data_IF_156456611610
#
_entry.id   IF_156456611610
#
_cell.length_a   1.000
_cell.length_b   1.000
_cell.length_c   1.000
_cell.angle_alpha   90.00
_cell.angle_beta   90.00
_cell.angle_gamma   90.00
#
_symmetry.space_group_name_H-M   'P 1'
#
loop_
_entity.id
_entity.type
_entity.pdbx_description
1 polymer ?
#
# COMPACT_ATOMS: atom_id res chain seq x y z
N UNK A 1 36.93 14.33 4.21
CA UNK A 1 35.70 14.47 4.68
C UNK A 1 34.56 13.46 4.46
N UNK A 2 34.57 12.77 5.12
CA UNK A 2 33.46 11.71 4.52
C UNK A 2 32.25 12.04 4.80
N UNK A 3 31.06 12.51 3.95
CA UNK A 3 29.95 12.46 4.19
C UNK A 3 29.11 11.57 4.51
N UNK A 4 28.67 11.66 5.96
CA UNK A 4 28.21 10.65 7.03
C UNK A 4 27.18 10.57 5.84
N UNK A 5 26.69 8.60 5.87
CA UNK A 5 25.63 8.13 5.43
C UNK A 5 24.35 8.24 5.66
N UNK A 6 23.48 9.35 4.92
CA UNK A 6 22.49 9.95 6.02
C UNK A 6 21.48 8.43 6.87
N UNK A 7 21.21 8.56 7.58
CA UNK A 7 20.28 7.88 9.06
C UNK A 7 18.52 7.93 8.16
N UNK A 8 17.89 6.59 8.28
CA UNK A 8 16.56 7.06 8.26
C UNK A 8 15.72 8.22 8.69
N UNK A 9 15.82 8.45 9.96
CA UNK A 9 14.95 9.81 10.47
C UNK A 9 15.74 10.96 9.68
N UNK A 10 16.82 10.75 9.61
CA UNK A 10 17.24 12.14 8.97
C UNK A 10 16.86 12.49 7.38
N UNK A 11 16.56 11.40 6.79
CA UNK A 11 16.13 12.01 5.04
C UNK A 11 14.62 11.37 5.50
N UNK A 12 13.84 10.58 6.26
CA UNK A 12 12.34 11.08 6.82
C UNK A 12 12.27 12.59 6.99
N UNK A 13 13.30 13.22 7.85
CA UNK A 13 12.49 14.61 8.14
C UNK A 13 12.76 15.30 7.04
N UNK A 14 14.01 15.01 5.83
CA UNK A 14 14.43 16.31 5.05
C UNK A 14 12.64 15.85 3.77
N UNK A 15 12.65 14.75 4.04
CA UNK A 15 11.18 14.68 3.38
C UNK A 15 9.61 14.74 3.80
N UNK A 16 9.41 15.40 5.26
CA UNK A 16 8.53 15.49 5.65
C UNK A 16 7.86 14.69 6.15
N UNK A 17 8.16 12.94 5.99
CA UNK A 17 7.82 12.45 6.43
C UNK A 17 7.38 11.67 8.04
N UNK A 18 6.89 11.42 8.36
CA UNK A 18 6.24 10.76 9.70
C UNK A 18 7.82 9.60 9.93
N UNK A 19 8.75 9.41 11.20
CA UNK A 19 9.51 8.37 11.22
C UNK A 19 9.41 7.62 12.49
N UNK A 20 9.13 6.35 12.69
CA UNK A 20 8.72 5.27 11.37
C UNK A 20 7.48 5.44 11.46
N UNK A 21 7.24 5.85 10.09
CA UNK A 21 5.69 5.67 9.71
C UNK A 21 4.92 4.33 10.28
N UNK A 22 3.64 5.13 9.89
CA UNK A 22 2.39 3.79 10.05
C UNK A 22 1.80 4.61 8.93
N UNK A 23 1.60 3.21 7.76
CA UNK A 23 0.81 3.25 6.39
C UNK A 23 -0.29 2.20 6.81
N UNK A 24 -1.27 2.83 6.66
CA UNK A 24 -2.86 1.97 7.05
C UNK A 24 -3.08 0.93 5.45
N UNK A 25 -2.53 0.13 5.54
CA UNK A 25 -2.71 -0.58 4.12
C UNK A 25 -4.40 -1.11 3.56
N UNK A 26 -4.69 -0.21 3.15
CA UNK A 26 -5.85 -0.59 2.11
C UNK A 26 -7.20 0.02 3.10
N UNK A 27 -6.40 0.83 4.24
CA UNK A 27 -6.93 1.30 5.46
C UNK A 27 -6.93 0.42 6.62
N UNK A 28 -7.32 0.64 7.87
CA UNK A 28 -7.50 -0.49 8.88
C UNK A 28 -8.21 -1.97 8.43
N UNK A 29 -7.12 -2.35 7.52
CA UNK A 29 -8.09 -3.90 6.18
C UNK A 29 -8.05 -5.51 7.31
N UNK A 30 -7.53 -5.12 8.36
CA UNK A 30 -7.65 -6.40 9.35
C UNK A 30 -9.03 -6.33 10.26
N UNK A 31 -9.04 -5.31 10.70
CA UNK A 31 -10.37 -5.07 11.03
C UNK A 31 -11.92 -4.64 10.19
N UNK A 32 -11.47 -4.42 9.27
CA UNK A 32 -13.09 -3.72 8.73
C UNK A 32 -12.61 -4.21 6.82
N UNK A 33 -13.61 -3.96 6.12
CA UNK A 33 -13.50 -4.38 4.70
C UNK A 33 -12.58 -3.23 4.27
N UNK A 34 -11.25 -4.08 3.19
CA UNK A 34 -10.44 -3.24 2.81
C UNK A 34 -10.82 -2.33 1.94
N UNK A 35 -10.23 -1.04 1.87
CA UNK A 35 -10.46 -0.18 1.08
C UNK A 35 -12.18 0.58 1.07
N UNK A 36 -12.92 0.54 1.99
CA UNK A 36 -13.80 0.76 2.09
C UNK A 36 -13.67 2.18 3.08
N UNK A 37 -15.39 2.72 3.52
CA UNK A 37 -15.40 3.89 4.11
C UNK A 37 -14.73 3.45 5.49
N UNK A 38 -15.50 1.76 6.03
CA UNK A 38 -14.96 1.61 7.16
C UNK A 38 -14.09 1.33 7.70
N UNK A 39 -12.88 0.77 6.58
CA UNK A 39 -11.36 0.35 6.94
C UNK A 39 -10.76 1.81 7.13
N UNK A 40 -11.45 3.23 6.22
CA UNK A 40 -10.73 3.97 6.45
C UNK A 40 -10.52 4.99 7.36
N UNK A 41 -11.88 5.30 7.64
CA UNK A 41 -12.21 5.89 8.80
C UNK A 41 -11.27 5.51 10.40
N UNK A 42 -11.92 4.09 10.18
CA UNK A 42 -11.11 3.52 11.58
C UNK A 42 -9.72 3.96 11.75
N UNK A 43 -8.78 3.73 10.58
CA UNK A 43 -7.46 4.01 10.12
C UNK A 43 -7.18 5.54 10.32
N UNK A 44 -8.44 6.12 9.96
CA UNK A 44 -7.70 7.53 10.20
C UNK A 44 -8.35 8.04 12.08
N UNK A 45 -9.18 7.37 12.37
CA UNK A 45 -9.38 7.30 14.00
C UNK A 45 -8.63 6.69 14.91
N UNK A 46 -7.62 5.99 14.37
CA UNK A 46 -6.48 5.39 15.02
C UNK A 46 -5.43 6.21 14.85
N UNK A 47 -5.09 6.95 14.03
CA UNK A 47 -4.29 8.18 14.13
C UNK A 47 -3.44 7.09 13.06
N UNK A 48 -3.23 6.50 12.54
CA UNK A 48 -2.45 6.67 10.81
C UNK A 48 -1.68 7.12 10.07
N UNK A 49 -0.68 7.43 10.31
CA UNK A 49 0.01 8.53 9.38
C UNK A 49 -0.32 8.40 8.13
N UNK A 50 -0.56 7.49 7.37
CA UNK A 50 -0.90 7.39 5.99
C UNK A 50 -2.18 6.44 5.72
N UNK A 51 -3.18 6.81 5.03
CA UNK A 51 -4.21 5.87 4.63
C UNK A 51 -3.69 5.34 3.38
N UNK A 52 -3.23 4.33 2.96
CA UNK A 52 -2.40 3.63 1.86
C UNK A 52 -4.21 3.06 0.93
N UNK A 53 -3.78 3.16 -0.58
CA UNK A 53 -4.77 3.02 -1.28
C UNK A 53 -4.31 2.56 -2.95
N UNK A 54 -4.84 1.79 -3.67
CA UNK A 54 -4.44 1.27 -4.82
C UNK A 54 -5.62 1.87 -6.21
N UNK A 55 -4.98 2.49 -6.86
CA UNK A 55 -5.87 3.53 -8.36
C UNK A 55 -5.57 2.54 -9.08
N UNK A 56 -7.49 2.53 -9.41
CA UNK A 56 -7.52 2.19 -11.21
C UNK A 56 -8.59 2.83 -11.65
N UNK A 57 -8.72 2.73 -12.65
CA UNK A 57 -9.70 3.65 -13.64
C UNK A 57 -10.82 2.81 -13.73
N UNK A 58 -12.34 3.25 -14.01
CA UNK A 58 -13.08 2.40 -14.56
C UNK A 58 -13.65 3.15 -16.10
N UNK A 59 -14.28 2.34 -16.50
CA UNK A 59 -14.99 2.43 -18.25
C UNK A 59 -14.70 3.76 -18.51
N UNK A 60 -15.49 4.64 -17.65
CA UNK A 60 -16.07 6.14 -17.71
C UNK A 60 -15.23 7.07 -17.26
N UNK A 61 -13.55 6.84 -17.26
CA UNK A 61 -12.76 7.54 -16.97
C UNK A 61 -12.66 7.64 -15.55
N UNK A 62 -13.47 7.31 -14.12
CA UNK A 62 -13.66 7.93 -12.61
C UNK A 62 -12.41 6.77 -12.32
N UNK A 63 -11.48 7.66 -11.44
CA UNK A 63 -10.49 7.02 -10.04
C UNK A 63 -10.77 6.06 -9.68
N UNK A 64 -10.99 4.97 -9.15
CA UNK A 64 -11.28 3.97 -7.87
C UNK A 64 -10.25 3.50 -7.37
N UNK A 65 -10.89 2.50 -6.10
CA UNK A 65 -9.50 2.72 -5.20
C UNK A 65 -9.94 1.04 -5.17
N UNK A 66 -9.41 -0.10 -5.85
CA UNK A 66 -9.29 -1.39 -5.98
C UNK A 66 -7.99 -2.08 -5.66
N UNK A 67 -7.45 -2.87 -5.06
CA UNK A 67 -6.35 -3.66 -5.48
C UNK A 67 -6.20 -4.74 -6.16
N UNK A 68 -7.36 -5.62 -6.40
CA UNK A 68 -6.81 -6.54 -7.44
C UNK A 68 -7.33 -6.11 -9.02
N UNK A 69 -6.64 -6.84 -9.87
CA UNK A 69 -7.34 -6.48 -11.09
C UNK A 69 -8.35 -7.06 -11.64
N UNK A 70 -9.33 -8.04 -10.49
CA UNK A 70 -10.69 -8.46 -11.18
C UNK A 70 -11.47 -8.35 -9.67
N UNK A 71 -12.53 -7.82 -9.86
CA UNK A 71 -13.87 -7.97 -9.02
C UNK A 71 -14.25 -9.38 -7.55
N UNK A 72 -13.60 -9.97 -8.07
CA UNK A 72 -14.42 -11.19 -7.68
C UNK A 72 -13.93 -11.35 -6.03
N UNK A 73 -12.96 -11.72 -5.55
CA UNK A 73 -12.83 -11.31 -4.40
C UNK A 73 -12.91 -10.69 -3.40
N UNK A 74 -13.50 -9.42 -2.91
CA UNK A 74 -13.62 -8.06 -2.86
C UNK A 74 -15.19 -7.66 -3.02
N UNK A 75 -15.71 -8.47 -3.80
CA UNK A 75 -17.19 -8.10 -4.16
C UNK A 75 -18.66 -8.96 -5.04
N UNK A 76 -19.14 -9.08 -4.67
CA UNK A 76 -20.74 -9.66 -5.30
C UNK A 76 -20.98 -9.70 -6.94
N UNK A 77 -19.73 -9.10 -7.56
CA UNK A 77 -19.38 -8.85 -8.99
C UNK A 77 -20.23 -10.53 -9.70
N UNK A 78 -19.97 -11.71 -8.91
CA UNK A 78 -19.82 -12.87 -9.82
C UNK A 78 -21.56 -13.04 -9.85
N UNK A 79 -22.11 -12.80 -9.09
CA UNK A 79 -23.81 -12.50 -8.64
C UNK A 79 -24.33 -11.42 -9.52
N UNK A 80 -24.25 -10.53 -9.66
CA UNK A 80 -24.25 -9.09 -10.00
C UNK A 80 -24.16 -9.07 -11.69
N UNK A 81 -23.02 -9.55 -12.00
CA UNK A 81 -22.48 -9.69 -13.09
C UNK A 81 -22.01 -10.46 -14.09
N UNK A 82 -22.64 -12.37 -13.44
CA UNK A 82 -21.89 -13.40 -13.99
C UNK A 82 -21.49 -13.65 -15.14
N UNK A 83 -21.52 -12.76 -16.35
CA UNK A 83 -21.22 -12.97 -17.55
C UNK A 83 -19.29 -11.77 -17.79
N UNK A 84 -19.44 -11.26 -16.41
CA UNK A 84 -18.24 -10.33 -16.42
C UNK A 84 -17.80 -10.56 -15.43
N UNK A 85 -18.05 -11.57 -14.41
CA UNK A 85 -17.13 -11.84 -13.14
C UNK A 85 -15.33 -12.09 -13.07
N UNK A 86 -14.87 -12.17 -14.10
CA UNK A 86 -13.42 -11.81 -14.48
C UNK A 86 -12.86 -11.29 -15.32
N UNK A 87 -13.94 -10.03 -15.65
CA UNK A 87 -13.25 -8.77 -16.10
C UNK A 87 -12.70 -7.64 -15.29
N UNK A 88 -11.86 -7.35 -15.95
CA UNK A 88 -11.03 -5.56 -15.30
C UNK A 88 -11.83 -4.92 -14.87
N UNK A 89 -11.49 -4.13 -13.44
CA UNK A 89 -12.23 -3.06 -13.41
C UNK A 89 -12.38 -1.22 -14.07
N UNK A 90 -11.06 -1.74 -15.56
CA UNK A 90 -12.27 -0.97 -16.49
C UNK A 90 -12.98 -1.26 -17.22
N UNK A 91 -13.17 -2.50 -17.50
CA UNK A 91 -14.46 -2.60 -18.23
C UNK A 91 -16.48 -2.76 -17.23
N UNK A 92 -15.76 -1.87 -16.17
CA UNK A 92 -17.11 -1.63 -15.56
C UNK A 92 -17.21 0.42 -15.40
N UNK A 93 -17.95 0.35 -15.51
CA UNK A 93 -18.61 1.90 -15.02
C UNK A 93 -18.98 2.41 -13.94
N UNK A 94 -18.65 3.48 -13.41
CA UNK A 94 -18.66 4.38 -11.98
C UNK A 94 -20.38 3.39 -11.18
N UNK A 95 -21.04 3.73 -11.80
CA UNK A 95 -22.41 3.58 -11.73
C UNK A 95 -22.51 1.88 -11.51
N UNK A 96 -21.99 0.86 -12.18
CA UNK A 96 -21.98 -0.34 -12.07
C UNK A 96 -21.24 -0.66 -11.10
N UNK A 97 -20.12 0.23 -10.61
CA UNK A 97 -18.55 -0.50 -9.18
C UNK A 97 -19.63 0.16 -8.22
N UNK A 98 -20.44 1.14 -7.90
CA UNK A 98 -21.47 1.41 -6.74
C UNK A 98 -22.67 0.99 -6.52
N UNK A 99 -23.14 -0.24 -7.86
CA UNK A 99 -23.77 -1.16 -7.36
C UNK A 99 -23.55 -2.45 -6.33
N UNK A 100 -22.49 -3.08 -6.40
CA UNK A 100 -21.57 -3.82 -5.81
C UNK A 100 -21.28 -4.07 -4.17
N UNK A 101 -21.36 -4.57 -3.68
CA UNK A 101 -21.53 -5.28 -2.29
C UNK A 101 -19.79 -5.35 -2.35
N UNK A 102 -19.17 -4.38 -1.46
CA UNK A 102 -17.54 -4.65 -1.78
C UNK A 102 -17.68 -5.01 -0.02
N UNK A 103 -17.98 -5.19 1.32
CA UNK A 103 -18.03 -5.33 2.62
C UNK A 103 -18.34 -6.63 2.66
N UNK A 104 -19.65 -7.70 2.57
CA UNK A 104 -20.23 -8.94 3.03
C UNK A 104 -19.16 -10.13 2.86
N UNK A 105 -17.96 -10.28 2.01
CA UNK A 105 -17.01 -10.91 1.87
C UNK A 105 -16.06 -11.02 3.11
N UNK A 106 -15.92 -9.78 3.48
CA UNK A 106 -15.22 -9.89 4.65
C UNK A 106 -16.09 -10.92 5.90
N UNK A 107 -16.85 -10.57 6.11
CA UNK A 107 -18.03 -11.12 7.04
C UNK A 107 -18.05 -12.92 6.62
N UNK A 108 -17.85 -13.12 5.71
CA UNK A 108 -17.81 -14.62 5.33
C UNK A 108 -16.55 -14.88 5.34
N UNK A 109 -15.29 -14.11 5.04
CA UNK A 109 -13.92 -15.02 5.56
C UNK A 109 -13.73 -14.75 6.89
N UNK A 110 -13.96 -13.39 7.30
CA UNK A 110 -13.88 -13.35 8.86
C UNK A 110 -14.72 -13.37 10.02
N UNK A 111 -15.60 -14.54 9.95
CA UNK A 111 -16.09 -14.46 11.00
C UNK A 111 -16.55 -14.09 12.39
N UNK A 112 -15.34 -14.25 12.92
CA UNK A 112 -14.76 -13.53 14.36
C UNK A 112 -14.80 -11.45 14.06
N UNK A 113 -14.49 -11.50 12.87
CA UNK A 113 -14.38 -9.73 12.75
C UNK A 113 -15.79 -9.50 12.17
N UNK A 114 -16.90 -9.92 11.52
CA UNK A 114 -17.79 -9.63 10.84
C UNK A 114 -18.85 -8.88 11.42
N UNK A 115 -19.38 -8.04 11.11
CA UNK A 115 -20.45 -7.16 11.25
C UNK A 115 -21.25 -7.02 10.25
N UNK A 116 -22.62 -6.76 10.86
CA UNK A 116 -23.75 -6.74 9.74
C UNK A 116 -23.67 -5.38 9.16
N UNK A 117 -23.44 -3.81 9.65
CA UNK A 117 -22.91 -2.73 8.61
C UNK A 117 -21.86 -2.78 7.94
N UNK A 118 -21.08 -4.33 7.55
CA UNK A 118 -20.68 -4.20 6.53
C UNK A 118 -20.73 -4.39 5.44
N UNK A 119 -22.13 -5.02 4.86
CA UNK A 119 -23.09 -5.73 4.68
C UNK A 119 -23.33 -4.24 3.35
N UNK A 120 -22.67 -4.57 1.97
CA UNK A 120 -23.17 -3.35 0.96
C UNK A 120 -22.31 -1.91 1.07
N UNK A 121 -21.34 -1.86 1.98
CA UNK A 121 -20.11 -1.15 1.71
C UNK A 121 -19.54 -1.11 0.43
N UNK A 122 -19.17 -0.24 -0.39
CA UNK A 122 -19.16 0.43 -1.71
C UNK A 122 -17.65 0.59 -2.07
N UNK A 123 -17.29 0.01 -3.37
CA UNK A 123 -16.04 0.84 -4.11
C UNK A 123 -15.93 2.20 -3.69
N UNK A 124 -14.81 2.85 -3.79
CA UNK A 124 -14.88 4.23 -3.41
C UNK A 124 -13.96 4.72 -4.59
N UNK A 125 -14.44 6.36 -4.57
CA UNK A 125 -13.53 6.78 -5.68
C UNK A 125 -12.25 7.57 -4.96
N UNK A 126 -11.28 8.02 -5.64
CA UNK A 126 -10.12 8.73 -5.14
C UNK A 126 -10.78 10.25 -3.98
N UNK A 127 -11.68 10.53 -4.73
CA UNK A 127 -12.41 11.85 -4.27
C UNK A 127 -13.45 11.55 -2.39
N UNK A 128 -13.60 10.51 -2.54
CA UNK A 128 -14.44 10.19 -1.33
C UNK A 128 -13.32 9.55 -0.47
N UNK A 129 -12.33 8.70 -0.70
CA UNK A 129 -10.81 9.06 0.03
C UNK A 129 -10.50 10.40 0.16
N UNK A 130 -10.34 11.23 -0.41
CA UNK A 130 -9.68 12.46 0.37
C UNK A 130 -10.77 12.91 0.92
N UNK A 131 -11.86 12.95 0.52
CA UNK A 131 -13.30 13.46 1.83
C UNK A 131 -12.98 12.87 3.29
N UNK A 132 -12.59 11.21 3.26
CA UNK A 132 -12.17 11.07 4.42
C UNK A 132 -10.88 11.41 5.08
N UNK A 133 -10.15 11.59 4.46
CA UNK A 133 -8.53 12.13 5.01
C UNK A 133 -8.76 13.45 5.85
N UNK A 134 -9.42 14.51 5.11
CA UNK A 134 -10.18 15.63 5.39
C UNK A 134 -11.13 16.18 6.34
N UNK A 135 -11.89 14.84 6.54
CA UNK A 135 -13.00 14.80 7.33
C UNK A 135 -12.94 14.79 8.97
N UNK A 136 -11.52 15.38 9.72
CA UNK A 136 -11.66 15.22 10.97
C UNK A 136 -10.43 16.19 11.02
N UNK A 137 -11.01 17.63 11.38
CA UNK A 137 -9.46 18.38 11.56
C UNK A 137 -8.66 17.76 12.67
N UNK A 138 -8.77 17.09 13.52
CA UNK A 138 -7.69 16.73 14.86
C UNK A 138 -7.44 15.61 14.39
N UNK A 139 -7.82 14.81 13.10
CA UNK A 139 -7.33 13.49 12.89
C UNK A 139 -6.83 13.68 11.29
N UNK A 140 -5.68 14.10 10.71
CA UNK A 140 -5.20 14.22 9.17
C UNK A 140 -4.62 13.33 8.32
N UNK A 141 -4.87 12.37 8.22
CA UNK A 141 -3.86 10.99 7.76
C UNK A 141 -2.98 11.91 6.41
N UNK A 142 -1.84 11.68 5.99
CA UNK A 142 -1.71 11.92 4.30
C UNK A 142 -2.35 11.07 4.09
N UNK A 143 -2.02 10.86 2.35
CA UNK A 143 -2.74 9.72 1.60
C UNK A 143 -1.15 9.40 0.98
N UNK A 144 -0.99 7.69 0.71
CA UNK A 144 0.16 6.72 -0.16
C UNK A 144 -0.64 6.15 -0.83
N UNK A 145 -0.19 6.85 -1.92
CA UNK A 145 -1.34 6.38 -3.11
C UNK A 145 -0.35 5.25 -4.33
N UNK A 146 -0.91 4.06 -4.86
CA UNK A 146 -0.35 3.45 -5.87
C UNK A 146 -1.20 3.95 -6.90
N UNK A 147 -0.43 3.33 -8.26
CA UNK A 147 -0.52 3.48 -9.26
C UNK A 147 -0.65 2.05 -9.76
N UNK A 148 -1.73 1.71 -9.55
CA UNK A 148 -1.57 -0.16 -9.73
C UNK A 148 -1.90 -0.42 -11.27
N UNK A 149 -1.26 -1.28 -11.83
CA UNK A 149 -1.20 -1.81 -13.45
C UNK A 149 -1.18 -0.59 -14.14
N UNK A 150 -0.73 0.64 -14.25
CA UNK A 150 -0.50 1.35 -14.74
C UNK A 150 -0.73 1.48 -16.24
N UNK A 151 -0.08 0.39 -16.92
CA UNK A 151 -0.03 -0.27 -18.34
C UNK A 151 -1.18 -0.50 -18.85
N UNK A 152 -2.04 -0.41 -18.38
CA UNK A 152 -3.70 -0.97 -18.21
C UNK A 152 -4.39 0.64 -18.43
N UNK A 153 -4.13 1.44 -17.90
CA UNK A 153 -4.54 2.96 -17.18
C UNK A 153 -3.84 3.86 -18.04
N UNK A 154 -3.16 4.09 -19.45
CA UNK A 154 -2.18 5.22 -19.73
C UNK A 154 -2.90 6.78 -19.43
N UNK A 155 -2.10 7.94 -18.63
CA UNK A 155 -2.32 8.80 -18.53
C UNK A 155 -2.54 9.10 -17.07
N UNK A 156 -2.59 7.51 -16.11
CA UNK A 156 -3.53 7.80 -14.83
C UNK A 156 -2.25 8.61 -13.97
N UNK A 157 -1.26 8.59 -14.58
CA UNK A 157 -0.26 9.72 -13.37
C UNK A 157 -0.68 11.18 -13.71
N UNK A 158 -1.30 11.75 -14.57
CA UNK A 158 -1.78 12.78 -15.14
C UNK A 158 -2.54 12.88 -14.76
N UNK A 159 -3.32 11.90 -14.92
CA UNK A 159 -4.91 12.57 -14.20
C UNK A 159 -5.02 12.44 -12.86
N UNK A 160 -4.06 11.77 -11.81
CA UNK A 160 -3.86 11.86 -11.05
C UNK A 160 -3.68 13.11 -10.02
N UNK A 161 -2.35 13.48 -10.56
CA UNK A 161 -1.74 15.12 -10.60
C UNK A 161 -2.45 16.10 -10.48
N UNK A 162 -3.68 15.88 -11.82
CA UNK A 162 -4.83 16.96 -12.01
C UNK A 162 -5.67 16.78 -10.69
N UNK A 163 -5.97 15.83 -10.03
CA UNK A 163 -7.11 15.78 -9.29
C UNK A 163 -6.62 16.04 -7.94
N UNK A 164 -5.38 15.33 -7.69
CA UNK A 164 -4.66 16.19 -6.57
C UNK A 164 -4.49 17.73 -6.25
N UNK A 165 -4.40 18.34 -7.44
CA UNK A 165 -4.10 19.74 -7.53
C UNK A 165 -5.13 20.34 -7.50
N UNK A 166 -6.18 19.59 -7.78
CA UNK A 166 -7.74 20.48 -7.99
C UNK A 166 -8.00 20.41 -6.26
N UNK A 167 -7.71 19.10 -5.58
CA UNK A 167 -8.59 19.11 -4.59
C UNK A 167 -7.26 19.91 -3.27
N UNK A 168 -5.99 20.59 -3.81
CA UNK A 168 -5.51 21.40 -3.02
C UNK A 168 -4.50 20.67 -2.28
N UNK A 169 -3.79 19.12 -2.34
CA UNK A 169 -3.07 18.25 -1.42
C UNK A 169 -1.87 18.70 -2.09
N UNK A 170 -1.38 19.16 -3.21
CA UNK A 170 -0.14 19.05 -3.86
C UNK A 170 0.70 20.13 -2.74
N UNK A 171 0.05 21.08 -1.96
CA UNK A 171 0.51 22.41 -1.55
C UNK A 171 1.41 21.56 -0.03
N UNK A 172 0.77 20.62 0.37
CA UNK A 172 1.75 20.35 1.99
C UNK A 172 2.71 19.50 1.59
N UNK A 173 4.08 19.61 1.93
CA UNK A 173 5.37 18.54 1.28
C UNK A 173 4.94 17.57 2.69
N UNK A 174 4.83 15.85 2.35
CA UNK A 174 4.96 14.53 2.84
C UNK A 174 3.48 14.32 3.26
N UNK A 175 1.92 15.24 2.51
CA UNK A 175 0.93 14.73 3.13
C UNK A 175 0.75 14.24 1.84
N UNK A 176 1.10 13.55 0.33
CA UNK A 176 1.29 12.74 -0.26
C UNK A 176 2.44 11.69 -0.49
N UNK A 177 2.22 10.64 -0.63
CA UNK A 177 3.45 9.69 -1.14
C UNK A 177 2.67 8.74 -2.12
N UNK A 178 3.32 9.09 -3.67
CA UNK A 178 3.20 7.81 -4.14
C UNK A 178 3.88 6.90 -4.25
N UNK A 179 3.35 5.77 -5.05
CA UNK A 179 4.25 4.77 -5.06
C UNK A 179 3.41 3.82 -6.11
N UNK A 180 4.79 2.92 -6.88
CA UNK A 180 4.55 1.99 -7.56
C UNK A 180 4.90 1.22 -7.86
N UNK A 181 5.02 -0.17 -8.56
CA UNK A 181 5.88 -1.34 -9.19
C UNK A 181 6.75 -1.10 -10.34
N UNK A 182 6.39 -0.43 -11.17
CA UNK A 182 6.32 -0.18 -12.82
C UNK A 182 7.10 1.42 -12.69
N UNK A 183 8.13 0.98 -13.17
CA UNK A 183 9.66 1.92 -13.42
C UNK A 183 8.89 2.95 -14.22
N UNK A 184 8.38 3.01 -15.40
CA UNK A 184 7.71 3.73 -16.24
C UNK A 184 6.94 4.79 -15.82
N UNK A 185 5.78 4.00 -14.65
CA UNK A 185 5.33 5.13 -14.06
C UNK A 185 5.74 6.19 -13.01
N UNK A 186 6.37 4.78 -12.13
CA UNK A 186 7.91 5.99 -11.39
C UNK A 186 8.47 7.75 -11.98
N UNK A 187 8.63 7.24 -13.33
CA UNK A 187 9.16 8.04 -14.21
C UNK A 187 7.98 8.93 -14.53
N UNK A 188 6.91 9.06 -14.94
CA UNK A 188 5.83 10.02 -14.98
C UNK A 188 5.52 10.08 -13.93
N UNK A 189 5.28 9.80 -12.88
CA UNK A 189 4.82 10.06 -11.69
C UNK A 189 5.72 11.47 -11.48
N UNK A 190 7.35 11.28 -11.67
CA UNK A 190 8.08 11.85 -11.24
C UNK A 190 8.32 13.02 -11.66
N UNK A 191 7.80 13.49 -13.67
CA UNK A 191 8.01 13.68 -14.29
C UNK A 191 6.23 15.07 -14.29
N UNK A 192 4.84 14.64 -13.38
CA UNK A 192 4.09 15.18 -13.03
C UNK A 192 4.46 15.65 -11.96
N UNK A 193 4.81 14.83 -11.18
CA UNK A 193 4.50 15.97 -9.04
C UNK A 193 5.89 15.55 -9.06
N UNK A 194 7.68 16.48 -9.51
CA UNK A 194 8.75 16.15 -8.85
C UNK A 194 8.89 16.69 -7.65
N UNK A 195 7.96 17.25 -6.92
CA UNK A 195 8.17 17.57 -5.52
C UNK A 195 7.42 16.92 -4.52
N UNK A 196 6.52 16.07 -5.04
CA UNK A 196 5.58 14.91 -4.19
C UNK A 196 6.95 13.65 -3.96
N UNK A 197 7.15 13.23 -2.78
CA UNK A 197 7.50 12.20 -2.43
C UNK A 197 7.69 10.60 -3.19
N UNK A 198 8.17 10.16 -3.67
CA UNK A 198 7.82 8.69 -4.33
C UNK A 198 8.74 7.36 -3.95
N UNK A 199 7.90 6.47 -3.90
CA UNK A 199 8.47 4.97 -3.48
C UNK A 199 8.06 3.89 -4.90
N UNK A 200 9.48 3.18 -5.07
CA UNK A 200 9.79 2.33 -6.02
C UNK A 200 9.22 1.19 -4.73
N UNK A 201 8.05 0.16 -5.17
CA UNK A 201 7.76 -1.45 -4.46
C UNK A 201 8.44 -2.06 -5.42
N UNK A 202 9.24 -2.90 -4.43
CA UNK A 202 9.93 -3.96 -4.81
C UNK A 202 9.32 -5.14 -4.21
N UNK A 203 9.71 -6.72 -4.86
CA UNK A 203 9.41 -7.86 -4.89
C UNK A 203 9.60 -8.62 -5.82
N UNK A 204 10.40 -9.95 -5.45
CA UNK A 204 10.93 -10.83 -6.52
C UNK A 204 10.12 -11.41 -7.22
N UNK A 205 10.13 -11.72 -9.08
CA UNK A 205 9.35 -11.82 -9.36
C UNK A 205 9.06 -10.76 -10.79
N UNK A 206 8.29 -11.52 -11.13
CA UNK A 206 7.93 -10.87 -12.89
C UNK A 206 7.83 -9.31 -12.90
N UNK A 207 8.98 -8.70 -13.51
CA UNK A 207 8.89 -7.27 -13.81
C UNK A 207 9.72 -6.04 -12.66
N UNK A 208 10.55 -7.27 -12.13
CA UNK A 208 10.72 -6.65 -10.89
C UNK A 208 12.48 -7.53 -10.23
N UNK A 209 12.82 -7.73 -9.18
CA UNK A 209 13.97 -8.21 -8.81
C UNK A 209 13.99 -9.77 -9.34
N UNK A 210 14.95 -10.17 -9.59
CA UNK A 210 15.24 -11.61 -10.10
C UNK A 210 15.40 -12.74 -9.76
N UNK A 211 14.61 -13.86 -9.28
CA UNK A 211 14.64 -15.00 -8.41
C UNK A 211 16.04 -15.43 -8.88
N UNK A 212 16.85 -15.65 -7.69
CA UNK A 212 17.84 -17.14 -7.55
C UNK A 212 17.36 -18.46 -8.72
N UNK A 213 16.60 -18.59 -8.67
CA UNK A 213 16.30 -19.82 -8.93
C UNK A 213 16.00 -19.57 -10.84
N UNK A 214 15.94 -18.29 -10.72
CA UNK A 214 15.50 -18.34 -12.26
C UNK A 214 13.74 -18.55 -13.26
N UNK A 215 12.82 -19.07 -11.88
CA UNK A 215 11.60 -18.93 -12.49
C UNK A 215 10.64 -18.46 -11.62
N UNK A 216 9.39 -17.88 -12.05
CA UNK A 216 8.60 -17.31 -11.16
C UNK A 216 7.43 -18.33 -10.94
N UNK A 217 6.58 -18.55 -9.83
CA UNK A 217 5.65 -18.74 -9.21
C UNK A 217 5.06 -20.26 -10.37
N UNK A 218 4.22 -19.12 -11.20
CA UNK A 218 4.04 -19.60 -12.33
C UNK A 218 4.31 -20.54 -13.05
N UNK A 219 5.99 -20.85 -12.94
CA UNK A 219 6.72 -21.73 -13.87
C UNK A 219 7.36 -22.90 -12.82
N UNK A 220 6.82 -22.48 -11.36
CA UNK A 220 7.75 -23.47 -10.99
C UNK A 220 6.67 -24.52 -10.26
N UNK A 221 5.26 -24.90 -10.79
CA UNK A 221 4.91 -25.79 -10.37
C UNK A 221 4.48 -26.17 -8.90
N UNK A 222 4.78 -24.96 -8.36
CA UNK A 222 4.40 -25.02 -6.76
C UNK A 222 3.08 -24.89 -6.55
N UNK A 223 2.34 -25.17 -5.33
CA UNK A 223 0.91 -24.83 -5.19
C UNK A 223 0.56 -23.76 -3.89
N UNK A 224 1.54 -24.03 -3.43
CA UNK A 224 1.79 -22.40 -2.40
C UNK A 224 2.89 -21.23 -2.81
N UNK A 225 1.95 -20.43 -2.64
CA UNK A 225 2.73 -18.94 -3.28
C UNK A 225 3.09 -18.14 -2.32
N UNK A 226 2.66 -18.78 -1.11
CA UNK A 226 3.38 -17.93 0.08
C UNK A 226 4.95 -18.87 0.16
N UNK A 227 4.55 -20.00 0.75
CA UNK A 227 5.74 -20.76 0.88
C UNK A 227 7.14 -20.54 -0.25
N UNK A 228 6.56 -20.31 -1.29
CA UNK A 228 7.46 -20.10 -2.63
C UNK A 228 8.14 -18.78 -2.48
N UNK A 229 7.48 -17.48 -2.54
CA UNK A 229 8.10 -16.57 -2.37
C UNK A 229 9.14 -16.29 -1.28
N UNK A 230 8.77 -17.04 0.02
CA UNK A 230 9.30 -16.58 1.11
C UNK A 230 10.84 -17.39 1.32
N UNK A 231 10.82 -18.51 0.26
CA UNK A 231 12.60 -18.89 -0.06
C UNK A 231 12.99 -18.03 -0.99
N UNK A 232 12.71 -17.26 -1.79
CA UNK A 232 13.25 -16.66 -2.78
C UNK A 232 13.99 -15.38 -2.30
N UNK A 233 15.16 -15.32 -2.99
CA UNK A 233 16.35 -14.62 -2.95
C UNK A 233 16.50 -13.54 -4.09
N UNK A 234 17.28 -12.88 -3.87
CA UNK A 234 17.63 -12.11 -5.36
C UNK A 234 19.09 -12.70 -5.89
N UNK A 235 18.58 -12.73 -7.12
CA UNK A 235 19.75 -13.58 -8.13
C UNK A 235 21.15 -13.26 -7.39
N UNK A 236 21.35 -12.39 -7.58
CA UNK A 236 22.90 -11.73 -6.81
C UNK A 236 22.77 -10.61 -5.67
N UNK A 237 23.37 -10.41 -5.20
CA UNK A 237 23.38 -8.42 -4.49
C UNK A 237 23.99 -7.35 -5.63
N UNK A 238 24.30 -7.74 -6.49
CA UNK A 238 24.34 -6.27 -7.45
C UNK A 238 22.99 -6.02 -8.31
N UNK A 239 21.78 -7.63 -8.38
CA UNK A 239 20.69 -7.47 -8.82
C UNK A 239 19.79 -6.72 -8.01
N UNK A 240 20.22 -6.40 -6.52
CA UNK A 240 19.24 -5.94 -5.62
C UNK A 240 20.18 -4.29 -5.51
N UNK A 241 21.00 -4.30 -5.52
CA UNK A 241 21.27 -2.83 -5.99
C UNK A 241 21.27 -2.05 -7.28
N UNK A 242 21.51 -2.82 -7.80
CA UNK A 242 20.73 -2.54 -9.67
C UNK A 242 19.12 -1.74 -9.13
N UNK A 243 18.57 -1.98 -8.78
CA UNK A 243 16.76 -1.96 -8.25
C UNK A 243 17.11 -0.27 -7.19
N UNK A 244 17.84 -0.52 -6.43
CA UNK A 244 17.83 1.00 -5.61
C UNK A 244 18.05 1.85 -6.74
N UNK A 245 19.36 1.81 -7.57
CA UNK A 245 20.04 2.63 -8.01
C UNK A 245 18.81 3.24 -9.72
N UNK A 246 18.06 1.97 -10.25
CA UNK A 246 16.79 2.33 -10.55
C UNK A 246 15.95 3.24 -9.61
N UNK A 247 15.42 2.79 -8.17
CA UNK A 247 14.67 3.99 -7.69
C UNK A 247 14.96 4.98 -7.42
N UNK A 248 16.45 5.45 -7.70
CA UNK A 248 17.09 6.99 -7.02
C UNK A 248 17.13 7.43 -8.67
N UNK A 249 17.28 7.08 -9.74
CA UNK A 249 17.50 6.87 -11.04
C UNK A 249 15.96 7.96 -11.31
N UNK A 250 15.12 7.25 -11.43
CA UNK A 250 13.46 7.68 -11.41
C UNK A 250 13.35 8.31 -10.35
N UNK A 251 13.62 9.31 -9.74
CA UNK A 251 13.05 9.91 -9.19
C UNK A 251 12.43 9.74 -7.72
N UNK A 252 12.67 8.79 -7.37
CA UNK A 252 12.15 7.85 -5.45
C UNK A 252 13.01 8.69 -4.44
N UNK A 253 12.61 8.89 -3.40
CA UNK A 253 12.91 9.05 -2.08
C UNK A 253 13.06 7.94 -1.61
N UNK A 254 12.91 6.35 -1.75
CA UNK A 254 12.70 5.02 -0.47
C UNK A 254 12.11 4.10 -2.08
N UNK A 255 12.16 3.18 -1.24
CA UNK A 255 12.41 1.98 -1.49
C UNK A 255 10.74 1.56 -0.81
N UNK A 256 9.52 0.40 -1.43
CA UNK A 256 8.80 -0.61 -0.73
C UNK A 256 9.17 -2.07 -1.03
N UNK A 257 10.11 -2.21 -0.32
CA UNK A 257 10.15 -3.84 -0.29
C UNK A 257 9.46 -5.14 0.44
N UNK A 258 9.43 -6.15 -0.12
CA UNK A 258 8.85 -7.15 0.58
C UNK A 258 9.43 -7.95 1.44
N UNK A 259 8.62 -8.05 2.75
CA UNK A 259 8.83 -9.41 3.78
C UNK A 259 8.42 -10.62 3.82
N UNK A 260 9.32 -11.37 4.64
CA UNK A 260 8.38 -12.87 4.95
C UNK A 260 8.29 -12.49 6.17
N UNK A 261 6.80 -12.95 6.63
CA UNK A 261 6.01 -12.76 7.99
C UNK A 261 5.93 -14.29 8.70
N UNK A 262 6.06 -13.82 10.03
CA UNK A 262 6.75 -15.29 10.79
C UNK A 262 5.41 -15.78 10.90
N UNK A 263 4.09 -15.82 10.32
CA UNK A 263 3.08 -16.65 9.83
C UNK A 263 2.72 -16.50 8.11
N UNK A 264 3.29 -17.73 7.52
CA UNK A 264 2.76 -17.74 6.00
C UNK A 264 1.55 -17.42 5.65
N UNK A 265 1.30 -16.59 4.64
CA UNK A 265 -0.11 -16.67 4.38
C UNK A 265 -0.02 -15.34 2.80
N UNK A 266 -1.07 -15.60 2.39
CA UNK A 266 -0.89 -14.64 0.82
C UNK A 266 -0.43 -13.45 0.83
N UNK A 267 -0.05 -12.83 2.39
CA UNK A 267 1.28 -11.90 2.01
C UNK A 267 2.43 -11.64 2.76
N UNK A 268 2.97 -13.10 2.52
CA UNK A 268 4.08 -13.36 3.21
C UNK A 268 4.69 -13.33 1.55
N UNK A 269 6.10 -12.71 1.37
CA UNK A 269 6.39 -12.72 0.01
C UNK A 269 8.48 -12.52 0.73
N UNK A 270 9.70 -12.60 -0.44
CA UNK A 270 10.87 -13.08 -0.25
C UNK A 270 11.15 -11.09 0.98
N UNK A 271 11.94 -12.33 1.51
CA UNK A 271 12.94 -11.11 2.59
C UNK A 271 13.91 -10.32 1.76
N UNK A 272 13.15 -8.99 1.79
CA UNK A 272 14.06 -7.92 0.91
C UNK A 272 14.46 -6.83 1.81
N UNK A 273 14.31 -7.04 3.20
CA UNK A 273 14.62 -6.01 4.46
C UNK A 273 15.77 -6.41 5.49
N UNK A 274 16.81 -7.38 4.90
CA UNK A 274 18.15 -7.58 5.22
C UNK A 274 18.86 -6.78 5.85
N UNK A 275 19.71 -6.50 6.88
CA UNK A 275 20.39 -5.47 7.31
C UNK A 275 21.30 -4.36 6.24
N UNK A 276 22.00 -5.29 5.64
CA UNK A 276 22.47 -4.75 4.38
C UNK A 276 21.70 -4.23 3.53
N UNK A 277 20.57 -4.83 3.20
CA UNK A 277 19.73 -4.41 2.33
C UNK A 277 19.00 -2.77 2.78
N UNK A 278 19.31 -2.97 3.74
CA UNK A 278 18.43 -1.44 4.30
C UNK A 278 19.95 -0.44 4.13
N UNK A 279 20.76 -0.84 5.08
CA UNK A 279 21.99 0.00 4.49
C UNK A 279 22.61 0.34 3.53
N UNK A 280 22.46 -0.45 2.32
CA UNK A 280 22.88 0.03 1.04
C UNK A 280 21.50 0.71 0.75
N UNK A 281 20.23 0.67 0.89
CA UNK A 281 19.26 2.35 1.02
C UNK A 281 19.43 3.07 1.33
N UNK A 282 19.65 3.24 3.00
CA UNK A 282 19.96 4.45 3.33
C UNK A 282 21.67 4.92 2.96
N UNK A 283 22.28 4.39 2.14
CA UNK A 283 23.59 4.68 1.72
C UNK A 283 23.16 5.57 0.10
N UNK A 284 22.20 5.53 -0.28
CA UNK A 284 21.87 5.74 -1.50
C UNK A 284 20.73 7.16 -1.01
N UNK A 285 20.82 7.10 -0.13
CA UNK A 285 19.48 8.38 0.45
C UNK A 285 18.57 7.97 0.31
N UNK A 286 18.36 6.72 0.18
CA UNK A 286 16.66 5.98 -0.55
C UNK A 286 16.17 5.51 1.37
N UNK A 287 14.59 6.09 2.03
CA UNK A 287 14.08 5.74 2.77
C UNK A 287 13.48 3.97 2.62
N UNK A 288 13.24 3.05 3.39
CA UNK A 288 13.08 1.78 3.41
C UNK A 288 11.46 1.26 4.27
N UNK A 289 10.36 1.67 3.34
CA UNK A 289 8.62 1.15 4.21
C UNK A 289 8.08 -0.31 3.39
N UNK A 290 8.59 -1.08 4.27
CA UNK A 290 8.18 -2.67 4.34
C UNK A 290 6.75 -3.28 4.23
N UNK A 291 6.47 -3.66 3.57
CA UNK A 291 5.39 -4.54 3.59
C UNK A 291 5.21 -5.64 3.52
N UNK A 292 4.27 -6.54 3.69
CA UNK A 292 2.62 -5.49 4.83
C UNK A 292 3.20 -6.92 6.08
N UNK A 293 3.39 -6.21 7.11
CA UNK A 293 3.63 -6.64 8.58
C UNK A 293 2.19 -6.75 9.39
N UNK A 294 1.95 -7.64 10.19
CA UNK A 294 1.00 -7.30 11.20
C UNK A 294 0.90 -7.60 12.64
N UNK A 295 2.11 -8.66 12.74
CA UNK A 295 2.51 -9.21 14.17
C UNK A 295 3.62 -8.36 14.47
N UNK A 296 3.57 -7.76 16.24
CA UNK A 296 4.50 -7.47 16.72
C UNK A 296 6.18 -8.44 16.91
N UNK A 297 6.24 -9.65 16.46
CA UNK A 297 7.53 -10.11 16.36
C UNK A 297 8.36 -9.54 14.69
N UNK A 298 7.05 -9.65 13.99
CA UNK A 298 7.67 -8.93 12.75
C UNK A 298 8.08 -7.39 12.32
N UNK A 299 6.58 -6.62 13.56
CA UNK A 299 7.56 -5.06 13.32
C UNK A 299 8.67 -4.86 14.11
N UNK A 300 8.92 -5.69 15.05
CA UNK A 300 10.17 -5.87 15.78
C UNK A 300 11.75 -6.06 14.78
N UNK A 301 11.26 -7.46 14.41
CA UNK A 301 12.46 -8.18 13.19
C UNK A 301 12.48 -7.06 12.50
N UNK A 302 11.75 -5.78 11.41
CA UNK A 302 11.87 -4.54 10.91
C UNK A 302 12.10 -3.69 11.06
N UNK A 303 11.96 -3.13 12.34
CA UNK A 303 12.83 -2.33 13.23
C UNK A 303 14.06 -2.61 13.56
N UNK A 304 14.19 -3.70 13.78
CA UNK A 304 15.69 -3.83 14.41
C UNK A 304 17.08 -4.12 12.94
N UNK A 305 16.00 -4.29 12.39
CA UNK A 305 16.56 -4.39 10.82
C UNK A 305 17.18 -2.98 9.63
N UNK A 306 16.42 -1.87 10.44
CA UNK A 306 16.58 -0.79 9.95
C UNK A 306 15.59 0.05 9.32
N UNK A 307 14.35 -0.88 8.97
CA UNK A 307 13.51 0.02 8.18
C UNK A 307 12.72 0.99 8.96
N UNK A 308 12.29 2.21 8.27
CA UNK A 308 12.01 3.92 7.91
C UNK A 308 10.26 3.68 8.68
N UNK A 309 9.68 3.13 8.19
CA UNK A 309 8.18 2.29 7.89
C UNK A 309 7.77 1.49 7.49
N UNK A 310 6.15 0.88 7.97
CA UNK A 310 5.47 0.00 7.86
C UNK A 310 3.96 0.00 7.29
N UNK A 311 3.93 -0.88 6.02
CA UNK A 311 2.47 -1.02 5.74
C UNK A 311 2.23 -2.17 6.77
N UNK A 312 0.66 -1.17 7.02
CA UNK A 312 0.10 -2.96 7.87
C UNK A 312 -1.15 -2.66 7.59
N UNK A 313 -2.17 -3.96 8.24
CA UNK A 313 -3.34 -4.54 7.87
C UNK A 313 -3.81 -3.49 9.28
N UNK A 314 -3.01 -4.00 10.33
CA UNK A 314 -3.36 -3.46 11.29
C UNK A 314 -3.03 -2.46 12.37
N UNK A 315 -3.04 -1.15 11.37
CA UNK A 315 -2.50 0.06 12.22
C UNK A 315 -2.69 0.60 13.89
N UNK A 316 -3.75 0.22 14.22
CA UNK A 316 -3.53 0.10 16.03
C UNK A 316 -2.68 -0.45 16.62
N UNK A 317 -2.13 -1.70 16.26
CA UNK A 317 -1.58 -2.30 16.71
C UNK A 317 -0.17 -2.15 16.57
N UNK A 318 0.22 -1.28 15.38
CA UNK A 318 1.35 -0.88 15.45
C UNK A 318 1.67 0.21 15.66
N UNK A 319 0.72 1.43 15.73
CA UNK A 319 1.03 2.22 16.73
C UNK A 319 1.03 2.27 18.26
N UNK A 320 0.22 0.96 19.28
CA UNK A 320 0.41 0.36 19.77
C UNK A 320 1.47 0.06 20.19
N UNK A 321 2.79 -0.38 19.48
CA UNK A 321 3.70 -0.80 19.39
C UNK A 321 4.57 0.09 18.69
N UNK A 322 4.71 1.22 18.80
CA UNK A 322 5.48 2.00 18.71
C UNK A 322 5.27 3.15 20.05
N UNK A 323 4.44 2.98 20.84
CA UNK A 323 3.99 3.42 22.26
C UNK A 323 3.44 4.84 21.87
N UNK A 324 2.79 5.00 20.80
CA UNK A 324 2.03 6.23 20.19
C UNK A 324 0.79 6.52 21.21
N UNK A 325 0.74 7.96 21.93
CA UNK A 325 -0.28 7.62 22.77
C UNK A 325 -1.49 7.60 22.56
N UNK A 326 -2.52 7.23 23.29
CA UNK A 326 -3.83 7.02 23.10
C UNK A 326 -4.60 6.52 22.24
N UNK A 327 -4.15 5.69 21.74
CA UNK A 327 -4.95 4.34 20.74
C UNK A 327 -5.75 3.44 21.07
N UNK A 328 -6.95 4.12 20.69
CA UNK A 328 -8.01 3.48 21.28
C UNK A 328 -8.59 1.85 20.75
N UNK A 329 -9.63 1.42 21.13
CA UNK A 329 -9.88 0.36 20.84
C UNK A 329 -10.38 0.05 19.40
N UNK A 330 -10.25 -0.62 18.34
CA UNK A 330 -10.60 -0.90 17.39
C UNK A 330 -12.15 -1.20 17.45
N UNK A 331 -12.51 -2.11 18.08
CA UNK A 331 -14.08 -2.60 18.27
C UNK A 331 -14.97 -1.42 18.59
N UNK A 332 -14.39 -0.32 19.84
CA UNK A 332 -15.12 0.94 20.03
C UNK A 332 -15.09 1.97 19.22
N UNK A 333 -13.94 1.95 18.21
CA UNK A 333 -14.24 2.80 17.29
C UNK A 333 -15.03 2.83 16.19
N UNK A 334 -15.17 1.58 15.80
CA UNK A 334 -16.29 0.73 14.52
C UNK A 334 -17.58 1.53 15.10
N UNK A 335 -17.93 1.30 16.36
CA UNK A 335 -18.91 1.31 17.29
C UNK A 335 -19.62 3.11 17.03
N UNK A 336 -18.73 3.96 17.32
CA UNK A 336 -18.82 5.19 17.25
C UNK A 336 -18.73 5.33 15.71
N UNK A 337 -18.42 4.80 15.11
CA UNK A 337 -18.61 5.47 13.51
C UNK A 337 -19.85 4.56 12.69
N UNK A 338 -20.88 4.18 13.79
CA UNK A 338 -22.00 3.45 13.02
C UNK A 338 -21.65 2.26 12.28
N UNK A 339 -20.54 1.66 12.83
CA UNK A 339 -20.40 0.13 12.62
C UNK A 339 -20.19 -0.87 13.25
#
# INVERSE_FOLDING_TARGET
MNAGASDGPSLAKAQHVPHPAVIAHRGASFDAPESTTAAYLLARELGADYLELDLQRTLDNVLVVVHDDVLARTSDVAERFPERAKSPVSDFTLAELKSLDAGSWFNKAYPDRARESFAKLQILTLDEVIDIAEGNPQRQPGLYIETKVPKQFPGIEKQLKDKLQARGWLDKPGRVILQTFDRNSLALLHQQMPQVPKILLLWIGKDSIEPKSGKDFADSGEKDKASFYARQEPKDHDEFLRWLDAAKAGGAIGTGPSAVRSKLGEQSYADLIQPWMNQASHERGLLVHVYTLDDRVDFAKAMKAGVDGIFTNRAGELLRFYARSQVPAEARLLKELGY
#
